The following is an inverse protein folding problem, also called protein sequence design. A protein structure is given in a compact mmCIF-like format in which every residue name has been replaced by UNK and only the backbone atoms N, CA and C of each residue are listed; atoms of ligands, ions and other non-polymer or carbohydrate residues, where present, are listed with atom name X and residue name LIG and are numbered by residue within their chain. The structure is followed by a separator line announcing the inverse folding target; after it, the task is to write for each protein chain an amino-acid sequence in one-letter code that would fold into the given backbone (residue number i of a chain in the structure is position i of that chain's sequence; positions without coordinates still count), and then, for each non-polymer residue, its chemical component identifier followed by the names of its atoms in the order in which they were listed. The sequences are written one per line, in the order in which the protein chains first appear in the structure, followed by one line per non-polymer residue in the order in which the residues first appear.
data_IF_427276757784
#
_entry.id   IF_427276757784
#
_cell.length_a   1.000
_cell.length_b   1.000
_cell.length_c   1.000
_cell.angle_alpha   90.00
_cell.angle_beta   90.00
_cell.angle_gamma   90.00
#
_symmetry.space_group_name_H-M   'P 1'
#
loop_
_entity.id
_entity.type
_entity.pdbx_description
1 polymer ?
#
# COMPACT_ATOMS: atom_id res chain seq x y z
N UNK A 1 -0.59 19.85 10.93
CA UNK A 1 -1.40 18.39 11.70
C UNK A 1 -0.77 17.49 10.25
N UNK A 2 -0.15 16.14 11.41
CA UNK A 2 -0.15 14.79 10.47
C UNK A 2 -1.39 14.55 9.55
N UNK A 3 -1.48 13.60 8.57
CA UNK A 3 -2.93 13.02 8.30
C UNK A 3 -3.10 12.14 9.89
N UNK A 4 -4.48 11.76 9.83
CA UNK A 4 -5.05 10.95 10.90
C UNK A 4 -4.89 9.78 10.02
N UNK A 5 -4.83 8.78 10.70
CA UNK A 5 -4.93 7.13 10.16
C UNK A 5 -6.10 6.79 9.42
N UNK A 6 -6.86 7.46 9.82
CA UNK A 6 -8.29 6.93 8.73
C UNK A 6 -8.05 7.56 7.58
N UNK A 7 -7.72 8.80 7.30
CA UNK A 7 -7.46 9.33 5.98
C UNK A 7 -6.45 8.88 5.27
N UNK A 8 -5.70 8.17 6.11
CA UNK A 8 -4.05 7.32 5.23
C UNK A 8 -5.27 6.04 4.44
N UNK A 9 -5.70 5.45 5.23
CA UNK A 9 -6.37 4.25 4.98
C UNK A 9 -7.10 3.99 4.33
N UNK A 10 -8.28 5.16 4.42
CA UNK A 10 -9.54 5.64 3.21
C UNK A 10 -9.04 5.87 1.83
N UNK A 11 -7.56 6.80 2.07
CA UNK A 11 -7.24 7.16 0.83
C UNK A 11 -6.37 5.86 -0.12
N UNK A 12 -5.40 5.00 0.80
CA UNK A 12 -5.00 3.94 0.44
C UNK A 12 -5.78 2.82 -0.67
N UNK A 13 -6.87 2.99 0.14
CA UNK A 13 -8.28 2.04 -0.53
C UNK A 13 -8.72 2.67 -1.98
N UNK A 14 -8.61 3.95 -2.13
CA UNK A 14 -9.30 4.25 -3.16
C UNK A 14 -7.95 4.31 -4.23
N UNK A 15 -6.51 4.74 -3.68
CA UNK A 15 -5.77 4.70 -4.69
C UNK A 15 -5.03 3.19 -5.12
N UNK A 16 -5.29 2.31 -4.08
CA UNK A 16 -4.79 0.94 -4.56
C UNK A 16 -6.13 -0.12 -4.38
N UNK A 17 -6.63 -0.72 -5.44
CA UNK A 17 -7.23 -1.72 -5.77
C UNK A 17 -6.82 -2.97 -6.51
N UNK A 18 -6.52 -2.57 -7.48
CA UNK A 18 -5.76 -3.74 -8.54
C UNK A 18 -3.99 -3.53 -8.58
N UNK A 19 -3.90 -2.04 -9.11
CA UNK A 19 -2.36 -1.62 -9.27
C UNK A 19 -2.80 0.43 -8.29
N UNK A 20 -1.89 0.58 -7.83
CA UNK A 20 -1.75 1.92 -7.81
C UNK A 20 -2.10 3.00 -9.17
N UNK A 21 -3.53 4.00 -8.36
CA UNK A 21 -3.94 5.07 -9.72
C UNK A 21 -3.91 6.25 -9.17
N UNK A 22 -3.48 7.52 -9.47
CA UNK A 22 -3.03 8.13 -9.33
C UNK A 22 -4.21 8.92 -9.26
N UNK A 23 -5.47 8.87 -10.43
CA UNK A 23 -6.07 9.50 -10.70
C UNK A 23 -7.13 9.69 -10.00
N UNK A 24 -7.49 8.57 -9.29
CA UNK A 24 -8.13 8.15 -8.26
C UNK A 24 -8.43 8.62 -7.03
N UNK A 25 -6.55 8.27 -6.87
CA UNK A 25 -6.09 9.43 -5.27
C UNK A 25 -6.23 10.93 -4.96
N UNK A 26 -6.08 11.13 -6.31
CA UNK A 26 -6.33 12.50 -6.74
C UNK A 26 -8.13 13.71 -7.19
N UNK A 27 -8.36 12.72 -7.33
CA UNK A 27 -9.81 12.46 -7.40
C UNK A 27 -10.63 12.48 -5.46
N UNK A 28 -10.14 11.28 -5.41
CA UNK A 28 -10.53 11.47 -3.61
C UNK A 28 -10.26 13.14 -2.63
N UNK A 29 -8.70 13.28 -2.96
CA UNK A 29 -8.08 13.90 -2.27
C UNK A 29 -8.54 15.57 -2.92
N UNK A 30 -9.08 15.65 -4.05
CA UNK A 30 -9.94 16.78 -4.24
C UNK A 30 -11.09 17.38 -2.92
N UNK A 31 -11.24 16.16 -2.40
CA UNK A 31 -12.60 16.77 -1.39
C UNK A 31 -12.30 16.55 -0.31
N UNK A 32 -10.35 16.61 0.62
CA UNK A 32 -9.95 17.57 1.55
C UNK A 32 -9.78 18.81 1.58
N UNK A 33 -9.88 19.40 2.09
CA UNK A 33 -9.72 20.98 2.13
C UNK A 33 -8.68 21.82 2.19
N UNK A 34 -7.74 20.95 3.00
CA UNK A 34 -6.20 21.32 3.28
C UNK A 34 -5.15 20.54 2.81
N UNK A 35 -4.85 21.48 1.68
CA UNK A 35 -3.50 21.06 0.42
C UNK A 35 -2.57 20.85 0.89
N UNK A 36 -2.02 21.03 2.27
CA UNK A 36 -1.03 20.18 2.84
C UNK A 36 -0.83 19.36 2.95
N UNK A 37 -2.27 18.10 3.74
CA UNK A 37 -2.73 17.57 4.03
C UNK A 37 -2.53 16.52 3.13
N UNK A 38 -2.86 16.96 1.36
CA UNK A 38 -3.21 15.86 0.75
C UNK A 38 -1.63 15.55 0.37
N UNK A 39 -0.76 16.61 0.66
CA UNK A 39 0.70 16.19 -0.03
C UNK A 39 1.19 14.92 0.92
N UNK A 40 0.80 15.46 2.37
CA UNK A 40 1.61 14.02 3.27
C UNK A 40 0.83 13.05 3.07
N UNK A 41 -0.56 12.68 2.54
CA UNK A 41 -1.03 11.10 2.13
C UNK A 41 -0.60 10.94 1.03
N UNK A 42 -0.13 11.45 0.06
CA UNK A 42 0.13 11.20 -1.27
C UNK A 42 2.01 10.84 -0.51
N UNK A 43 2.77 11.51 -0.29
CA UNK A 43 3.70 10.61 0.39
C UNK A 43 3.90 9.70 1.27
N UNK A 44 3.29 9.57 2.20
CA UNK A 44 2.95 8.40 3.16
C UNK A 44 2.18 7.20 1.77
N UNK A 45 1.24 7.10 1.02
CA UNK A 45 0.84 6.16 0.03
C UNK A 45 2.31 5.70 -1.03
N UNK A 46 3.21 6.16 -1.54
CA UNK A 46 3.62 6.31 -1.87
C UNK A 46 4.88 5.85 -1.34
N UNK A 47 5.51 5.49 -0.13
CA UNK A 47 6.08 5.20 0.58
C UNK A 47 5.69 3.59 0.98
N UNK A 48 4.38 3.82 1.41
CA UNK A 48 4.06 1.99 1.22
C UNK A 48 4.41 1.08 0.25
N UNK A 49 3.64 1.82 -0.68
CA UNK A 49 3.76 1.28 -1.93
C UNK A 49 5.01 0.38 -2.33
N UNK A 50 5.79 1.68 -2.22
CA UNK A 50 7.30 1.84 -2.67
C UNK A 50 8.47 0.24 -1.74
N UNK A 51 7.69 0.39 -0.23
CA UNK A 51 8.15 -0.30 0.82
C UNK A 51 7.56 -2.04 0.84
N UNK A 52 6.46 -1.99 -0.34
CA UNK A 52 5.92 -3.30 -0.45
C UNK A 52 6.58 -3.64 -1.78
N UNK A 53 7.05 -2.99 -2.75
CA UNK A 53 7.95 -3.66 -3.86
C UNK A 53 9.13 -3.91 -3.57
N UNK A 54 10.33 -2.86 -2.65
CA UNK A 54 11.48 -3.67 -1.97
C UNK A 54 11.34 -4.94 -1.23
N UNK A 55 10.13 -4.94 -0.37
CA UNK A 55 9.98 -6.05 0.20
C UNK A 55 9.38 -7.65 -0.56
N UNK A 56 9.01 -7.20 -1.74
CA UNK A 56 8.54 -8.41 -2.42
C UNK A 56 9.73 -9.12 -3.37
N UNK A 57 10.82 -7.66 -3.98
CA UNK A 57 11.95 -7.93 -4.60
C UNK A 57 12.99 -8.57 -3.93
N UNK A 58 13.08 -8.43 -2.54
CA UNK A 58 13.85 -9.24 -1.81
C UNK A 58 13.72 -10.45 -1.75
N UNK A 59 12.25 -11.14 -1.71
CA UNK A 59 12.40 -12.52 -2.19
C UNK A 59 13.09 -13.21 -2.58
N UNK A 60 14.05 -14.02 -2.27
CA UNK A 60 14.90 -14.79 -3.16
C UNK A 60 14.37 -16.21 -3.72
N UNK A 61 13.96 -15.95 -5.12
CA UNK A 61 13.16 -17.40 -5.89
C UNK A 61 11.53 -16.81 -5.71
N UNK A 62 11.22 -15.76 -5.20
CA UNK A 62 9.72 -15.40 -5.38
C UNK A 62 8.89 -15.20 -4.22
N UNK A 63 8.13 -15.27 -4.23
CA UNK A 63 6.65 -15.20 -2.86
C UNK A 63 6.04 -16.15 -2.70
N UNK A 64 6.07 -16.99 -1.79
CA UNK A 64 5.08 -18.25 -1.26
C UNK A 64 3.75 -17.88 -0.59
N UNK A 65 2.78 -17.28 -1.35
CA UNK A 65 1.50 -17.00 -0.78
C UNK A 65 0.65 -17.83 0.61
N UNK A 66 1.30 -19.44 0.07
CA UNK A 66 0.54 -20.04 1.27
C UNK A 66 1.23 -20.18 2.41
N UNK A 67 2.32 -19.62 2.49
CA UNK A 67 2.83 -20.11 3.69
C UNK A 67 2.95 -18.47 4.80
N UNK A 68 1.80 -17.52 4.96
CA UNK A 68 1.73 -16.59 5.90
C UNK A 68 2.71 -15.43 5.04
N UNK A 69 2.87 -15.42 3.61
CA UNK A 69 3.43 -14.31 3.03
C UNK A 69 2.82 -12.96 3.39
N UNK A 70 1.26 -12.76 3.37
CA UNK A 70 0.60 -11.95 3.76
C UNK A 70 0.95 -11.08 5.13
N UNK A 71 1.12 -12.40 5.98
CA UNK A 71 1.22 -11.84 7.46
C UNK A 71 2.76 -10.91 7.61
N UNK A 72 3.32 -11.84 7.05
CA UNK A 72 4.84 -11.07 7.15
C UNK A 72 5.07 -9.62 6.15
N UNK A 73 4.43 -9.70 5.17
CA UNK A 73 4.37 -7.89 4.60
C UNK A 73 3.84 -7.34 5.63
N UNK A 74 2.55 -7.51 5.96
CA UNK A 74 1.64 -6.77 7.26
C UNK A 74 3.01 -6.50 8.08
N UNK A 75 3.45 -7.17 8.90
CA UNK A 75 4.27 -6.98 9.91
C UNK A 75 5.32 -5.95 9.54
N UNK A 76 6.25 -6.15 8.90
CA UNK A 76 7.00 -5.57 7.75
C UNK A 76 6.53 -4.07 7.69
N UNK A 77 5.52 -4.20 6.91
CA UNK A 77 4.69 -2.31 6.27
C UNK A 77 4.57 -1.66 7.95
N UNK A 78 4.05 -2.66 8.44
CA UNK A 78 3.58 -1.84 10.23
C UNK A 78 4.37 -1.06 11.11
N UNK A 79 5.82 -1.56 10.66
CA UNK A 79 6.59 -0.86 11.40
C UNK A 79 7.12 0.42 10.81
N UNK A 80 7.28 0.50 9.91
CA UNK A 80 7.32 1.59 8.70
C UNK A 80 5.86 2.63 9.21
N UNK A 81 5.03 2.22 8.91
CA UNK A 81 3.47 2.68 8.65
C UNK A 81 2.58 2.41 9.35
N UNK A 82 2.71 2.73 10.80
CA UNK A 82 1.74 2.50 12.37
C UNK A 82 0.44 2.86 11.90
N UNK A 83 0.23 3.68 11.30
CA UNK A 83 -1.18 3.94 10.46
C UNK A 83 -2.11 2.86 9.81
N UNK A 84 -0.89 1.79 9.37
CA UNK A 84 -1.75 0.74 8.60
C UNK A 84 -2.94 -0.21 8.77
N UNK A 85 -4.20 -0.25 8.79
CA UNK A 85 -4.66 -0.97 9.40
C UNK A 85 -5.04 -2.45 8.55
N UNK A 86 -5.86 -3.28 8.82
CA UNK A 86 -5.88 -5.01 8.05
C UNK A 86 -6.91 -4.80 7.10
N UNK A 87 -7.91 -3.77 7.10
CA UNK A 87 -8.87 -3.72 6.38
C UNK A 87 -8.50 -3.18 5.11
N UNK A 88 -7.68 -1.86 5.11
CA UNK A 88 -6.77 -1.13 4.31
C UNK A 88 -5.58 -1.68 3.27
N UNK A 89 -5.14 -2.73 4.21
CA UNK A 89 -3.50 -3.91 4.02
C UNK A 89 -4.48 -4.89 2.74
N UNK A 90 -5.55 -5.26 2.74
CA UNK A 90 -6.03 -5.67 1.63
C UNK A 90 -6.04 -5.48 0.02
N UNK A 91 -5.93 -4.26 0.08
CA UNK A 91 -5.40 -3.41 -1.14
C UNK A 91 -4.32 -3.40 -1.58
N UNK A 92 -3.14 -3.88 -0.74
CA UNK A 92 -2.02 -4.01 -0.64
C UNK A 92 -1.48 -5.06 -1.48
N UNK A 93 -2.55 -6.44 -0.46
CA UNK A 93 -2.27 -7.85 -0.65
C UNK A 93 -2.57 -7.64 -2.39
N UNK A 94 -3.65 -7.87 -2.49
CA UNK A 94 -3.93 -7.38 -3.81
C UNK A 94 -3.39 -7.08 -4.89
N UNK A 95 -2.30 -5.82 -4.97
CA UNK A 95 -1.80 -5.50 -5.57
C UNK A 95 -0.53 -6.09 -5.72
N UNK A 96 0.14 -7.24 -4.16
CA UNK A 96 1.60 -7.54 -4.51
C UNK A 96 1.15 -8.73 -5.12
N UNK A 97 -0.17 -9.27 -4.60
CA UNK A 97 -0.20 -10.57 -6.19
C UNK A 97 -0.29 -10.39 -7.38
N UNK A 98 -0.84 -9.45 -7.45
CA UNK A 98 -1.14 -8.72 -9.04
C UNK A 98 0.27 -8.86 -9.67
N UNK A 99 1.21 -7.85 -8.96
CA UNK A 99 2.88 -7.51 -9.00
C UNK A 99 3.39 -9.11 -9.17
N UNK A 100 3.44 -9.58 -8.40
CA UNK A 100 4.38 -11.34 -8.44
C UNK A 100 3.83 -12.31 -9.27
N UNK A 101 2.24 -12.04 -10.11
CA UNK A 101 1.58 -12.50 -11.26
C UNK A 101 2.54 -11.85 -12.39
N UNK A 102 2.39 -10.85 -12.69
CA UNK A 102 3.02 -10.09 -13.63
C UNK A 102 4.08 -9.94 -14.17
N UNK A 103 5.22 -9.31 -13.32
CA UNK A 103 6.31 -9.76 -12.98
C UNK A 103 7.33 -10.97 -12.82
N UNK A 104 6.39 -12.27 -12.25
CA UNK A 104 7.09 -13.51 -12.54
C UNK A 104 7.69 -13.90 -10.63
N UNK A 105 7.33 -13.33 -10.41
CA UNK A 105 7.95 -13.15 -8.69
C UNK A 105 7.04 -14.49 -8.00
N UNK A 106 6.10 -15.32 -8.59
CA UNK A 106 5.66 -16.70 -7.80
C UNK A 106 6.15 -17.54 -7.92
N UNK A 107 6.35 -17.78 -6.66
CA UNK A 107 7.04 -19.30 -6.03
C UNK A 107 6.21 -20.73 -5.97
#
# INVERSE_FOLDING_TARGET
MPPRAEDLNRALEQYVQTFPDADRLEAHLATHPDPGLREMIRTELRAVVSETEKFLWAQEGGVSWANGAEEHLFQHLRVRHPWLERTAFRAIVGFSKWICWHDGLNA
#
